data_IF_876113613557
#
_entry.id   IF_876113613557
#
_cell.length_a   1.000
_cell.length_b   1.000
_cell.length_c   1.000
_cell.angle_alpha   90.00
_cell.angle_beta   90.00
_cell.angle_gamma   90.00
#
_symmetry.space_group_name_H-M   'P 1'
#
loop_
_entity.id
_entity.type
_entity.pdbx_description
1 polymer ?
#
# COMPACT_ATOMS: atom_id res chain seq x y z
N UNK A 1 18.28 6.12 16.56
CA UNK A 1 19.18 4.82 17.01
C UNK A 1 19.61 4.71 15.54
N UNK A 2 20.89 4.75 15.30
CA UNK A 2 21.57 3.99 14.28
C UNK A 2 21.37 2.44 14.23
N UNK A 3 20.32 1.75 13.40
CA UNK A 3 20.53 0.84 12.97
C UNK A 3 21.70 0.52 12.25
N UNK A 4 22.78 -0.36 12.49
CA UNK A 4 23.79 -1.12 12.15
C UNK A 4 23.69 -2.49 11.26
N UNK A 5 23.42 -1.57 9.86
CA UNK A 5 23.00 -2.73 8.96
C UNK A 5 24.82 -3.22 8.98
N UNK A 6 24.83 -4.84 8.62
CA UNK A 6 25.65 -5.64 8.48
C UNK A 6 26.35 -5.10 6.56
N UNK A 7 27.86 -4.30 6.68
CA UNK A 7 28.18 -4.06 5.28
C UNK A 7 28.00 -5.22 4.48
N UNK A 8 28.41 -6.30 4.89
CA UNK A 8 28.49 -7.75 4.04
C UNK A 8 27.27 -8.03 3.14
N UNK A 9 25.71 -8.15 4.18
CA UNK A 9 24.18 -7.94 3.83
C UNK A 9 24.39 -7.25 2.58
N UNK A 10 24.62 -6.26 2.60
CA UNK A 10 23.97 -4.63 1.63
C UNK A 10 25.07 -4.90 0.51
N UNK A 11 26.38 -5.61 0.46
CA UNK A 11 26.95 -6.13 -0.56
C UNK A 11 26.94 -7.00 -0.97
N UNK A 12 26.49 -7.86 -0.27
CA UNK A 12 25.83 -9.01 -1.16
C UNK A 12 24.68 -8.88 -1.74
N UNK A 13 22.94 -8.16 -1.34
CA UNK A 13 22.02 -7.72 -2.19
C UNK A 13 22.75 -6.45 -3.16
N UNK A 14 23.69 -5.93 -3.41
CA UNK A 14 23.96 -5.05 -4.32
C UNK A 14 24.73 -5.94 -5.82
N UNK A 15 25.54 -6.87 -5.03
CA UNK A 15 26.01 -7.95 -6.26
C UNK A 15 25.00 -8.88 -6.44
N UNK A 16 23.58 -9.19 -5.68
CA UNK A 16 22.83 -10.39 -6.01
C UNK A 16 21.41 -9.67 -6.93
N UNK A 17 21.69 -8.53 -7.14
CA UNK A 17 20.42 -8.06 -7.71
C UNK A 17 21.75 -6.98 -9.01
N UNK A 18 22.51 -7.06 -8.95
CA UNK A 18 23.86 -6.82 -10.41
C UNK A 18 22.95 -5.05 -10.17
N UNK A 19 22.96 -4.22 -8.94
CA UNK A 19 22.80 -2.93 -8.57
C UNK A 19 24.27 -2.30 -9.53
N UNK A 20 23.75 -1.02 -10.39
CA UNK A 20 24.64 -0.27 -10.71
C UNK A 20 24.41 1.34 -10.59
N UNK A 21 22.62 1.17 -10.80
CA UNK A 21 22.64 2.81 -11.42
C UNK A 21 21.72 2.90 -9.93
N UNK A 22 20.94 4.12 -9.06
CA UNK A 22 19.76 4.79 -8.52
C UNK A 22 18.79 3.92 -9.12
N UNK A 23 18.42 3.88 -10.60
CA UNK A 23 17.23 2.99 -11.05
C UNK A 23 17.44 1.84 -10.78
N UNK A 24 18.28 0.94 -10.56
CA UNK A 24 18.25 -0.72 -10.30
C UNK A 24 18.23 -0.69 -8.72
N UNK A 25 18.57 0.13 -7.94
CA UNK A 25 18.63 0.44 -6.73
C UNK A 25 16.78 0.49 -6.27
N UNK A 26 16.24 1.63 -7.26
CA UNK A 26 14.74 1.20 -6.80
C UNK A 26 14.08 0.12 -7.03
N UNK A 27 14.48 0.23 -8.56
CA UNK A 27 13.92 -1.43 -8.65
C UNK A 27 13.93 -3.06 -7.93
N UNK A 28 15.03 -3.01 -6.94
CA UNK A 28 15.21 -4.36 -6.60
C UNK A 28 14.45 -3.66 -4.92
N UNK A 29 14.34 -2.58 -4.87
CA UNK A 29 13.84 -2.30 -3.34
C UNK A 29 12.29 -2.27 -3.69
N UNK A 30 11.64 -2.28 -5.06
CA UNK A 30 10.12 -2.40 -5.31
C UNK A 30 10.00 -3.84 -5.45
N UNK A 31 11.13 -4.81 -5.92
CA UNK A 31 10.77 -6.27 -6.15
C UNK A 31 10.78 -6.63 -4.48
N UNK A 32 11.99 -6.25 -3.61
CA UNK A 32 11.78 -6.68 -2.32
C UNK A 32 10.76 -6.81 -1.32
N UNK A 33 10.06 -5.45 -1.60
CA UNK A 33 9.03 -5.00 -1.25
C UNK A 33 7.97 -5.57 -1.10
N UNK A 34 7.71 -5.82 -2.54
CA UNK A 34 6.38 -7.00 -3.22
C UNK A 34 6.73 -8.34 -2.81
N UNK A 35 8.18 -8.43 -2.44
CA UNK A 35 8.17 -10.42 -1.95
C UNK A 35 7.73 -10.13 -0.36
N UNK A 36 8.54 -9.31 0.13
CA UNK A 36 7.86 -8.89 1.79
C UNK A 36 6.54 -8.80 1.88
N UNK A 37 5.25 -7.89 1.00
CA UNK A 37 4.14 -8.60 1.21
C UNK A 37 3.63 -10.00 0.73
N UNK A 38 4.10 -10.38 -0.42
CA UNK A 38 3.50 -11.35 -0.43
C UNK A 38 3.85 -12.44 1.02
N UNK A 39 4.83 -12.67 1.65
CA UNK A 39 5.33 -13.42 2.69
C UNK A 39 4.12 -12.77 3.95
N UNK A 40 3.98 -11.35 3.94
CA UNK A 40 3.39 -11.19 5.04
C UNK A 40 2.19 -11.64 4.48
N UNK A 41 1.64 -11.49 3.75
CA UNK A 41 0.06 -12.24 3.01
C UNK A 41 -0.59 -13.55 3.52
N UNK A 42 1.20 -14.64 3.04
CA UNK A 42 0.93 -16.05 3.40
C UNK A 42 0.99 -15.87 5.16
N UNK A 43 1.70 -15.74 5.34
CA UNK A 43 1.81 -15.39 7.56
C UNK A 43 0.19 -15.33 7.53
N UNK A 44 -0.82 -14.21 7.31
CA UNK A 44 -2.04 -14.00 7.49
C UNK A 44 -2.77 -15.29 7.23
N UNK A 45 -2.55 -15.82 6.17
CA UNK A 45 -3.34 -16.64 5.53
C UNK A 45 -2.98 -17.94 6.79
N UNK A 46 -2.10 -17.96 6.92
CA UNK A 46 -1.38 -18.87 7.77
C UNK A 46 -2.02 -19.28 9.14
N UNK A 47 -2.04 -17.89 9.99
CA UNK A 47 -2.76 -17.59 11.13
C UNK A 47 -4.15 -17.51 11.07
N UNK A 48 -4.97 -17.19 10.04
CA UNK A 48 -6.90 -17.43 9.72
C UNK A 48 -6.78 -18.65 9.63
N UNK A 49 -6.07 -19.69 9.29
CA UNK A 49 -6.42 -20.83 9.12
C UNK A 49 -5.72 -21.60 10.22
N UNK A 50 -5.06 -21.17 11.03
CA UNK A 50 -4.24 -22.24 12.15
C UNK A 50 -3.35 -23.05 11.97
N UNK A 51 -2.81 -23.13 10.16
CA UNK A 51 -2.11 -23.90 9.83
C UNK A 51 -0.86 -23.27 8.68
N UNK A 52 -0.03 -23.51 8.58
CA UNK A 52 1.34 -23.23 7.60
C UNK A 52 1.12 -23.90 6.16
N UNK A 53 1.62 -23.11 4.85
CA UNK A 53 1.49 -24.07 3.93
C UNK A 53 2.37 -25.39 4.16
N UNK A 54 1.61 -26.17 3.34
CA UNK A 54 1.95 -27.65 3.33
C UNK A 54 2.49 -28.27 4.22
N UNK A 55 1.51 -27.82 5.69
CA UNK A 55 1.51 -28.03 6.88
C UNK A 55 1.27 -29.80 7.20
N UNK A 56 1.83 -30.84 7.66
CA UNK A 56 0.87 -32.22 7.81
C UNK A 56 0.63 -32.57 9.07
N UNK A 57 0.52 -31.83 9.76
CA UNK A 57 0.11 -32.13 10.85
C UNK A 57 -1.56 -32.15 10.93
N UNK A 58 -2.37 -32.27 11.78
CA UNK A 58 -3.63 -32.64 12.17
C UNK A 58 -4.29 -31.05 12.29
N UNK A 59 -5.36 -30.92 11.51
CA UNK A 59 -5.91 -29.52 11.19
C UNK A 59 -7.50 -29.30 12.14
N UNK A 60 -7.20 -28.69 12.94
CA UNK A 60 -8.34 -27.50 14.02
C UNK A 60 -9.66 -27.59 12.94
N UNK A 61 -9.45 -26.83 11.58
CA UNK A 61 -10.57 -26.57 10.89
C UNK A 61 -10.54 -27.11 9.91
N UNK A 62 -11.96 -27.26 8.98
CA UNK A 62 -12.08 -27.72 7.68
C UNK A 62 -11.79 -26.65 6.93
N UNK A 63 -11.79 -25.54 6.61
CA UNK A 63 -11.42 -24.65 5.96
C UNK A 63 -10.07 -24.66 5.07
N UNK A 64 -9.51 -24.43 4.26
CA UNK A 64 -8.29 -25.19 3.45
C UNK A 64 -7.80 -23.44 2.47
N UNK A 65 -7.23 -23.67 2.21
CA UNK A 65 -6.25 -22.84 1.16
C UNK A 65 -6.96 -22.81 -0.12
N UNK A 66 -7.60 -21.90 -1.32
CA UNK A 66 -7.97 -21.87 -1.98
C UNK A 66 -7.64 -21.43 -3.53
N UNK A 67 -5.73 -22.14 -3.91
CA UNK A 67 -5.32 -20.95 -4.62
C UNK A 67 -5.00 -19.60 -4.49
N UNK A 68 -5.09 -18.81 -5.66
CA UNK A 68 -4.66 -17.24 -5.25
C UNK A 68 -5.50 -16.45 -5.86
N UNK A 69 -5.26 -15.56 -5.87
CA UNK A 69 -6.65 -14.14 -6.92
C UNK A 69 -5.51 -12.94 -7.24
N UNK A 70 -5.12 -12.79 -8.63
CA UNK A 70 -4.26 -11.74 -8.60
C UNK A 70 -4.19 -9.97 -8.38
N UNK A 71 -3.50 -9.02 -8.09
CA UNK A 71 -4.25 -7.91 -7.61
C UNK A 71 -3.41 -7.17 -8.30
N UNK A 72 -3.46 -5.93 -8.61
CA UNK A 72 -2.51 -5.09 -8.86
C UNK A 72 -2.83 -4.21 -7.67
N UNK A 73 -1.51 -3.42 -6.99
CA UNK A 73 -2.17 -2.60 -6.43
C UNK A 73 -0.96 -1.93 -6.18
N UNK A 74 -1.47 -0.17 -5.80
CA UNK A 74 -0.49 0.84 -6.02
C UNK A 74 0.57 0.90 -4.43
N UNK A 75 1.78 1.14 -4.74
CA UNK A 75 2.32 1.49 -3.80
C UNK A 75 3.32 2.96 -3.85
N UNK A 76 4.55 3.25 -2.86
CA UNK A 76 4.92 4.37 -2.81
C UNK A 76 6.09 4.13 -3.59
N UNK A 77 6.09 2.81 -4.01
CA UNK A 77 7.04 1.93 -5.02
C UNK A 77 6.84 1.73 -7.09
N UNK A 78 6.14 2.04 -6.80
CA UNK A 78 4.81 2.00 -8.19
C UNK A 78 3.48 0.55 -8.11
N UNK A 79 3.76 0.54 -8.89
CA UNK A 79 2.53 -0.63 -9.12
C UNK A 79 3.06 -2.28 -8.56
N UNK A 80 2.55 -2.58 -8.25
CA UNK A 80 3.12 -3.84 -7.77
C UNK A 80 1.79 -5.13 -7.99
N UNK A 81 1.96 -6.14 -8.68
CA UNK A 81 1.32 -7.46 -8.33
C UNK A 81 1.40 -8.67 -7.48
N UNK A 82 0.16 -8.44 -6.69
CA UNK A 82 0.39 -9.59 -5.68
C UNK A 82 -0.74 -10.73 -5.35
N UNK A 83 0.00 -11.60 -5.37
CA UNK A 83 -1.11 -13.05 -5.77
C UNK A 83 -1.74 -13.00 -4.17
N UNK A 84 -3.20 -12.55 -3.96
CA UNK A 84 -3.63 -12.49 -3.15
C UNK A 84 -3.57 -14.39 -2.43
N UNK A 85 -3.76 -14.65 -1.40
CA UNK A 85 -4.56 -16.15 -0.91
C UNK A 85 -5.60 -16.05 -0.56
N UNK A 86 -6.17 -16.88 -0.87
CA UNK A 86 -7.83 -17.68 -1.00
C UNK A 86 -7.92 -18.67 0.23
N UNK A 87 -9.10 -18.78 0.55
CA UNK A 87 -9.14 -20.31 1.51
C UNK A 87 -10.84 -20.27 0.74
N UNK A 88 -11.23 -21.92 1.09
CA UNK A 88 -12.44 -22.51 0.90
C UNK A 88 -14.11 -21.66 1.05
N UNK A 89 -13.89 -21.12 2.02
CA UNK A 89 -14.98 -20.73 2.75
C UNK A 89 -15.56 -19.12 2.50
N UNK A 90 -13.93 -18.60 1.72
CA UNK A 90 -13.80 -17.13 1.34
C UNK A 90 -14.01 -16.31 2.86
N UNK A 91 -13.79 -16.48 4.00
CA UNK A 91 -13.55 -15.84 5.10
C UNK A 91 -12.80 -15.05 5.48
N UNK A 92 -11.57 -15.33 4.86
CA UNK A 92 -10.31 -14.73 4.77
C UNK A 92 -10.07 -13.33 4.22
N UNK A 93 -9.69 -12.53 4.92
CA UNK A 93 -9.89 -11.01 4.91
C UNK A 93 -8.25 -10.36 5.30
N UNK A 94 -7.68 -9.78 4.25
CA UNK A 94 -6.45 -10.05 4.49
C UNK A 94 -5.99 -8.01 5.23
N UNK A 95 -5.51 -7.95 6.11
CA UNK A 95 -5.07 -6.48 6.87
C UNK A 95 -4.36 -5.84 5.81
N UNK A 96 -3.14 -6.52 5.36
CA UNK A 96 -2.25 -5.89 4.60
C UNK A 96 -2.65 -5.13 3.17
N UNK A 97 -3.35 -5.79 2.50
CA UNK A 97 -4.14 -5.25 1.37
C UNK A 97 -5.59 -5.80 1.25
N UNK A 98 -6.72 -4.68 2.21
CA UNK A 98 -7.93 -4.83 2.00
C UNK A 98 -8.73 -5.09 0.44
N UNK A 99 -9.79 -6.38 0.86
CA UNK A 99 -10.35 -6.79 -0.27
C UNK A 99 -10.77 -5.69 -1.14
N UNK A 100 -11.12 -4.45 -1.28
CA UNK A 100 -11.33 -3.21 -1.76
C UNK A 100 -10.58 -2.52 -2.64
N UNK A 101 -9.56 -2.07 -2.07
CA UNK A 101 -8.27 -0.67 -1.95
C UNK A 101 -7.20 -1.59 -2.83
N UNK A 102 -7.17 -0.71 -4.04
CA UNK A 102 -6.32 -0.73 -4.85
C UNK A 102 -4.73 -0.30 -4.07
N UNK A 103 -5.49 0.31 -3.21
CA UNK A 103 -3.78 1.07 -2.56
C UNK A 103 -3.18 0.06 -1.18
N UNK A 104 -1.98 0.34 -0.83
CA UNK A 104 -1.11 -0.38 0.11
C UNK A 104 -1.11 0.88 0.95
N UNK A 105 -0.72 1.85 1.04
CA UNK A 105 -0.95 2.61 1.77
C UNK A 105 -1.28 3.71 1.24
N UNK A 106 -1.88 4.70 2.59
CA UNK A 106 -2.68 5.71 2.44
C UNK A 106 -1.71 7.02 1.89
N UNK A 107 -0.05 6.91 2.14
CA UNK A 107 0.72 7.68 2.11
C UNK A 107 0.28 8.62 0.22
N UNK A 108 -0.19 7.73 -0.34
CA UNK A 108 -0.21 8.35 -2.02
C UNK A 108 -1.46 9.59 -2.01
N UNK A 109 -2.55 8.75 -1.28
CA UNK A 109 -4.09 10.05 -0.78
C UNK A 109 -3.23 11.25 -0.45
N UNK A 110 -2.57 10.87 0.78
CA UNK A 110 -2.21 12.35 1.27
C UNK A 110 -0.99 13.14 0.54
N UNK A 111 -0.43 12.33 -0.49
CA UNK A 111 -0.03 13.35 -1.00
C UNK A 111 -0.50 13.86 -2.03
N UNK A 112 -1.61 13.63 -2.72
CA UNK A 112 -2.72 13.72 -3.86
C UNK A 112 -2.91 14.97 -3.04
N UNK A 113 -3.60 15.34 -1.91
CA UNK A 113 -4.40 15.61 -0.96
C UNK A 113 -3.39 17.22 -0.81
N UNK A 114 -2.18 16.91 -0.60
CA UNK A 114 -1.26 17.97 0.04
C UNK A 114 -0.71 19.16 -1.45
N UNK A 115 -1.09 17.95 -2.57
CA UNK A 115 -0.75 18.59 -4.31
C UNK A 115 -2.09 19.63 -4.16
N UNK A 116 -3.12 19.29 -3.93
CA UNK A 116 -4.25 19.75 -4.47
C UNK A 116 -4.35 20.88 -3.41
N UNK A 117 -3.88 20.73 -2.07
CA UNK A 117 -4.09 21.89 -1.09
C UNK A 117 -3.33 22.95 -1.90
N UNK A 118 -1.95 22.68 -2.45
CA UNK A 118 -1.25 23.55 -3.04
C UNK A 118 -1.63 24.32 -4.45
N UNK A 119 -3.13 23.80 -4.63
CA UNK A 119 -3.34 24.39 -6.06
C UNK A 119 -3.27 23.60 -7.59
N UNK A 120 -2.59 22.38 -6.90
CA UNK A 120 -2.15 21.86 -8.59
C UNK A 120 -3.73 21.35 -9.02
N UNK A 121 -4.16 21.38 -10.45
CA UNK A 121 -5.48 20.88 -10.82
C UNK A 121 -5.16 19.16 -10.78
N UNK A 122 -6.35 18.60 -10.77
CA UNK A 122 -6.95 17.24 -10.66
C UNK A 122 -5.88 16.23 -12.10
N UNK A 123 -5.56 16.87 -13.32
CA UNK A 123 -4.72 16.74 -13.97
C UNK A 123 -3.15 16.80 -13.73
N UNK A 124 -2.83 17.61 -13.78
CA UNK A 124 -1.46 18.04 -13.39
C UNK A 124 -1.00 16.56 -12.06
N UNK A 125 -2.11 16.78 -11.09
CA UNK A 125 -1.51 15.49 -10.14
C UNK A 125 -1.88 14.55 -11.29
N UNK A 126 -2.48 13.91 -11.37
CA UNK A 126 -2.55 12.61 -12.41
C UNK A 126 -1.16 12.90 -13.49
N UNK A 127 -0.93 13.97 -14.17
CA UNK A 127 0.50 13.78 -14.49
C UNK A 127 1.65 13.36 -13.64
N UNK A 128 1.81 14.28 -12.49
CA UNK A 128 2.88 14.10 -11.57
C UNK A 128 2.82 12.92 -10.77
N UNK A 129 1.59 12.21 -10.64
CA UNK A 129 1.66 10.89 -10.11
C UNK A 129 2.47 9.86 -10.89
N UNK A 130 1.69 10.12 -12.46
CA UNK A 130 2.46 9.13 -13.55
C UNK A 130 4.13 9.41 -13.41
N UNK A 131 4.72 10.40 -13.46
CA UNK A 131 5.95 10.95 -13.46
C UNK A 131 6.33 10.21 -12.40
N UNK A 132 6.27 10.40 -10.92
CA UNK A 132 7.01 9.98 -9.55
C UNK A 132 6.73 8.26 -9.56
N UNK A 133 5.52 7.81 -9.71
CA UNK A 133 5.66 6.52 -9.58
C UNK A 133 4.82 5.64 -10.60
N UNK A 134 5.42 6.41 -11.39
CA UNK A 134 5.30 4.76 -12.88
C UNK A 134 3.94 4.40 -13.52
N UNK A 135 2.45 4.99 -12.53
CA UNK A 135 1.63 4.36 -12.67
C UNK A 135 0.37 4.99 -12.57
N UNK A 136 -0.82 4.89 -14.04
CA UNK A 136 -1.91 5.95 -14.33
C UNK A 136 -2.55 5.80 -13.19
N UNK A 137 -3.02 7.24 -12.86
CA UNK A 137 -3.97 7.53 -11.61
C UNK A 137 -5.05 8.58 -12.83
N UNK A 138 -6.23 8.12 -12.71
CA UNK A 138 -7.43 9.10 -13.46
C UNK A 138 -7.42 10.18 -12.79
N UNK A 139 -7.80 11.41 -13.13
CA UNK A 139 -8.42 12.84 -13.09
C UNK A 139 -9.88 12.51 -12.15
N UNK A 140 -10.57 12.02 -12.60
CA UNK A 140 -11.87 10.87 -11.77
C UNK A 140 -10.95 10.56 -10.62
N UNK A 141 -10.16 9.41 -10.35
CA UNK A 141 -9.63 8.91 -9.11
C UNK A 141 -9.24 10.23 -8.46
N UNK A 142 -8.59 10.82 -8.80
CA UNK A 142 -7.58 12.57 -8.16
C UNK A 142 -9.10 12.90 -7.77
N UNK A 143 -9.94 13.26 -7.77
CA UNK A 143 -11.18 14.00 -7.59
C UNK A 143 -12.24 13.52 -6.33
N UNK A 144 -12.17 12.02 -6.69
CA UNK A 144 -12.72 11.13 -5.30
C UNK A 144 -12.16 11.24 -4.07
N UNK A 145 -10.53 11.07 -3.96
CA UNK A 145 -9.74 11.05 -3.51
C UNK A 145 -9.81 12.97 -2.63
N UNK A 146 -10.25 13.78 -3.12
CA UNK A 146 -9.92 15.00 -2.97
C UNK A 146 -11.29 15.77 -2.31
N UNK A 147 -12.48 15.15 -2.52
CA UNK A 147 -13.79 15.26 -1.77
C UNK A 147 -13.21 14.93 -0.85
N UNK A 148 -13.10 13.62 -0.71
CA UNK A 148 -13.47 13.37 1.03
C UNK A 148 -12.61 14.43 2.05
N UNK A 149 -11.80 14.94 1.37
CA UNK A 149 -11.34 16.30 2.31
C UNK A 149 -12.33 17.24 2.23
N UNK A 150 -13.02 17.60 1.15
CA UNK A 150 -14.04 18.81 1.31
C UNK A 150 -15.64 18.67 1.70
N UNK A 151 -15.85 16.95 2.13
CA UNK A 151 -16.68 17.19 3.18
C UNK A 151 -16.53 17.32 4.62
N UNK A 152 -15.04 16.87 4.79
CA UNK A 152 -14.22 17.25 5.72
C UNK A 152 -14.01 18.59 6.32
N UNK A 153 -14.06 19.28 5.58
CA UNK A 153 -13.57 20.70 5.49
C UNK A 153 -14.99 21.85 5.50
N UNK A 154 -16.00 21.08 5.26
CA UNK A 154 -17.43 21.48 5.23
C UNK A 154 -18.31 21.12 6.97
N UNK A 155 -17.68 20.15 6.74
CA UNK A 155 -18.03 19.44 8.56
C UNK A 155 -17.24 20.37 9.74
N UNK A 156 -15.94 20.49 9.17
CA UNK A 156 -15.20 21.85 10.56
C UNK A 156 -15.35 23.22 9.91
N UNK A 157 -15.64 23.33 8.86
CA UNK A 157 -16.65 24.86 8.71
C UNK A 157 -18.24 25.14 9.53
N UNK A 158 -18.56 23.60 9.21
CA UNK A 158 -20.17 23.97 10.06
C UNK A 158 -19.89 23.80 11.51
N UNK A 159 -19.00 23.67 11.95
CA UNK A 159 -18.81 23.75 13.62
C UNK A 159 -19.08 24.80 14.33
N UNK A 160 -19.90 24.98 15.66
CA UNK A 160 -20.71 26.42 16.06
C UNK A 160 -18.95 26.85 16.78
N UNK A 161 -18.81 27.89 16.74
CA UNK A 161 -18.26 29.09 16.64
C UNK A 161 -18.37 28.62 18.94
N UNK A 162 -16.40 28.56 19.61
CA UNK A 162 -17.16 29.02 20.88
C UNK A 162 -17.46 30.05 21.02
N UNK A 163 -18.00 30.31 22.31
CA UNK A 163 -19.00 31.60 22.84
C UNK A 163 -17.76 32.65 23.37
N UNK A 164 -16.36 32.42 23.07
CA UNK A 164 -15.44 33.08 23.51
C UNK A 164 -13.83 33.15 22.65
N UNK A 165 -13.95 34.29 21.72
CA UNK A 165 -12.01 34.38 21.65
C UNK A 165 -11.62 35.29 22.28
N UNK A 166 -10.55 34.98 22.65
CA UNK A 166 -9.81 35.35 23.79
C UNK A 166 -8.59 36.89 22.72
N UNK A 167 -8.54 36.12 21.36
CA UNK A 167 -7.95 36.73 20.44
C UNK A 167 -8.43 36.65 18.97
N UNK A 168 -8.17 37.90 18.03
CA UNK A 168 -9.30 37.90 16.96
C UNK A 168 -7.41 38.30 16.39
#
# INVERSE_FOLDING_TARGET
>A
MRRNYNNEVLANFIKDNDIKTADDLNNAFKEMYQDVVQVMLENEMSNHLGFDKNSKAPKETNNRRNGYSDKKVRSTFGELLLSIPRDREDEFEPVVVEKHSRELSSDIENRIISMYAKGMSTRDISDHIKEIYGFDLSAESVSKITETIMEQAKEWQARPLDSVYPFL
#
